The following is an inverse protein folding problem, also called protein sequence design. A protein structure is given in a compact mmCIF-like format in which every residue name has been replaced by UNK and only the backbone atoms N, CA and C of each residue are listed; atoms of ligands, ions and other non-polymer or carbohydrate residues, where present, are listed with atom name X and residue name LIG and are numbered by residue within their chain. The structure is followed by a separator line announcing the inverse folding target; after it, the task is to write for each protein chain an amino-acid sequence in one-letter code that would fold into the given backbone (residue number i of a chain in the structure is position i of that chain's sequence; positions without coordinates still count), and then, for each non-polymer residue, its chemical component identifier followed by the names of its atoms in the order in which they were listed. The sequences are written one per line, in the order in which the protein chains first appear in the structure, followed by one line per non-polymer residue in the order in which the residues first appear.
data_IF_317769231797
#
_entry.id   IF_317769231797
#
_cell.length_a   1.000
_cell.length_b   1.000
_cell.length_c   1.000
_cell.angle_alpha   90.00
_cell.angle_beta   90.00
_cell.angle_gamma   90.00
#
_symmetry.space_group_name_H-M   'P 1'
#
loop_
_entity.id
_entity.type
_entity.pdbx_description
1 polymer ?
#
# COMPACT_ATOMS: atom_id res chain seq x y z
N UNK A 1 26.48 14.74 8.53
CA UNK A 1 24.93 14.40 8.74
C UNK A 1 24.06 14.83 7.17
N UNK A 2 23.62 13.89 6.56
CA UNK A 2 22.48 15.04 5.47
C UNK A 2 21.15 15.78 6.25
N UNK A 3 21.30 16.76 5.95
CA UNK A 3 20.47 17.19 6.48
C UNK A 3 19.12 17.01 6.08
N UNK A 4 18.09 16.13 6.44
CA UNK A 4 16.93 15.68 5.20
C UNK A 4 16.71 17.82 4.41
N UNK A 5 15.91 16.90 3.51
CA UNK A 5 15.09 18.14 2.39
C UNK A 5 14.12 18.01 3.01
N UNK A 6 13.61 19.90 2.89
CA UNK A 6 12.29 20.54 3.29
C UNK A 6 11.33 19.74 2.09
N UNK A 7 10.29 19.00 2.69
CA UNK A 7 9.42 18.29 1.88
C UNK A 7 7.75 18.47 2.48
N UNK A 8 7.24 18.80 1.59
CA UNK A 8 5.42 18.88 1.61
C UNK A 8 4.90 18.00 1.46
N UNK A 9 3.65 17.59 2.32
CA UNK A 9 2.43 16.72 1.73
C UNK A 9 1.43 17.16 1.36
N UNK A 10 1.65 17.42 0.25
CA UNK A 10 0.47 18.39 -0.92
C UNK A 10 -0.71 17.43 -0.96
N UNK A 11 -0.95 16.28 -0.65
CA UNK A 11 -2.23 15.29 -0.37
C UNK A 11 -2.09 13.63 -0.46
N UNK A 12 -3.05 12.73 0.10
CA UNK A 12 -2.91 11.90 -0.12
C UNK A 12 -4.34 10.62 -0.73
N UNK A 13 -3.83 9.95 -1.67
CA UNK A 13 -4.73 9.44 -2.20
C UNK A 13 -4.82 7.64 -1.44
N UNK A 14 -6.13 7.21 -1.18
CA UNK A 14 -6.55 6.08 -0.87
C UNK A 14 -7.52 5.11 -1.25
N UNK A 15 -7.38 4.26 -0.98
CA UNK A 15 -8.03 3.05 -2.27
C UNK A 15 -9.13 2.65 -1.41
N UNK A 16 -10.43 3.14 -2.52
CA UNK A 16 -11.45 2.26 -1.41
C UNK A 16 -11.52 0.81 -1.50
N UNK A 17 -12.18 0.29 -0.91
CA UNK A 17 -12.44 -1.40 -0.77
C UNK A 17 -13.27 -1.44 -2.04
N UNK A 18 -13.01 -2.52 -2.73
CA UNK A 18 -13.82 -2.73 -3.65
C UNK A 18 -15.66 -3.10 -2.92
N UNK A 19 -16.23 -2.55 -3.92
CA UNK A 19 -17.83 -2.52 -3.51
C UNK A 19 -18.14 -4.04 -3.47
N UNK A 20 -19.17 -4.25 -2.28
CA UNK A 20 -19.47 -5.65 -2.25
C UNK A 20 -20.70 -5.62 -3.14
N UNK A 21 -20.64 -6.39 -4.39
CA UNK A 21 -21.82 -6.59 -5.19
C UNK A 21 -22.00 -8.04 -5.41
N UNK A 22 -22.76 -8.44 -6.21
CA UNK A 22 -23.29 -9.55 -6.46
C UNK A 22 -21.88 -10.43 -7.49
N UNK A 23 -21.24 -9.38 -8.05
CA UNK A 23 -20.31 -9.76 -8.95
C UNK A 23 -19.12 -10.37 -8.03
N UNK A 24 -18.78 -9.49 -6.94
CA UNK A 24 -17.76 -9.03 -6.02
C UNK A 24 -17.87 -10.56 -5.06
N UNK A 25 -19.01 -11.08 -4.86
CA UNK A 25 -19.51 -11.93 -3.87
C UNK A 25 -19.25 -13.46 -4.85
N UNK A 26 -19.36 -13.57 -6.15
CA UNK A 26 -18.93 -14.77 -7.00
C UNK A 26 -17.65 -14.63 -6.94
N UNK A 27 -16.83 -13.64 -7.03
CA UNK A 27 -15.37 -13.77 -7.41
C UNK A 27 -14.65 -13.76 -6.32
N UNK A 28 -15.46 -13.87 -4.99
CA UNK A 28 -14.91 -14.35 -3.65
C UNK A 28 -15.11 -15.18 -3.09
N UNK A 29 -15.93 -16.15 -3.99
CA UNK A 29 -16.52 -17.81 -3.70
C UNK A 29 -15.72 -18.16 -4.59
N UNK A 30 -15.16 -17.95 -6.06
CA UNK A 30 -14.57 -18.18 -6.51
C UNK A 30 -13.01 -18.61 -5.92
N UNK A 31 -12.38 -16.90 -5.57
CA UNK A 31 -10.90 -17.11 -4.63
C UNK A 31 -11.34 -17.81 -3.71
N UNK A 32 -12.16 -18.25 -3.18
CA UNK A 32 -11.79 -19.05 -1.65
C UNK A 32 -12.00 -20.39 -2.10
N UNK A 33 -12.34 -20.97 -3.27
CA UNK A 33 -13.06 -21.98 -3.71
C UNK A 33 -10.68 -21.64 -4.14
N UNK A 34 -10.20 -21.16 -5.10
CA UNK A 34 -8.95 -21.57 -5.49
C UNK A 34 -7.45 -21.26 -4.49
N UNK A 35 -8.35 -20.61 -3.74
CA UNK A 35 -6.57 -20.20 -2.82
C UNK A 35 -7.42 -21.59 -1.26
N UNK A 36 -8.57 -21.95 -1.69
CA UNK A 36 -8.73 -23.50 -0.43
C UNK A 36 -9.20 -22.72 1.01
N UNK A 37 -9.96 -23.47 1.50
CA UNK A 37 -10.91 -22.80 2.88
C UNK A 37 -10.24 -22.92 3.82
N UNK A 38 -9.14 -23.56 3.72
CA UNK A 38 -8.05 -23.22 5.15
C UNK A 38 -7.36 -22.22 4.87
N UNK A 39 -7.00 -21.90 3.76
CA UNK A 39 -6.50 -20.35 3.81
C UNK A 39 -6.72 -19.57 3.90
N UNK A 40 -8.57 -19.18 3.48
CA UNK A 40 -9.17 -18.42 3.53
C UNK A 40 -9.78 -18.19 5.09
N UNK A 41 -9.30 -19.21 5.63
CA UNK A 41 -9.83 -19.46 7.07
C UNK A 41 -8.59 -18.45 7.85
N UNK A 42 -7.36 -19.35 7.46
CA UNK A 42 -5.99 -18.37 8.09
C UNK A 42 -6.12 -16.85 7.99
N UNK A 43 -6.93 -16.28 6.44
CA UNK A 43 -6.78 -14.88 6.70
C UNK A 43 -7.47 -14.32 7.13
N UNK A 44 -8.29 -14.57 7.34
CA UNK A 44 -9.76 -14.27 8.39
C UNK A 44 -9.08 -13.99 9.98
N UNK A 45 -8.48 -14.96 10.50
CA UNK A 45 -7.76 -14.78 11.33
C UNK A 45 -6.99 -13.83 12.05
N UNK A 46 -5.78 -14.00 11.12
CA UNK A 46 -5.01 -13.11 10.51
C UNK A 46 -5.85 -11.44 10.40
N UNK A 47 -6.52 -10.92 9.50
CA UNK A 47 -7.29 -9.93 9.53
C UNK A 47 -8.18 -9.55 10.95
N UNK A 48 -8.52 -10.64 11.67
CA UNK A 48 -9.30 -10.41 13.02
C UNK A 48 -8.31 -9.97 13.72
N UNK A 49 -6.60 -10.64 13.72
CA UNK A 49 -6.10 -10.55 15.05
C UNK A 49 -5.19 -8.84 15.16
N UNK A 50 -4.92 -8.48 13.68
CA UNK A 50 -4.72 -6.99 13.00
C UNK A 50 -5.64 -6.09 13.61
N UNK A 51 -6.91 -6.20 13.12
CA UNK A 51 -7.96 -5.56 13.70
C UNK A 51 -7.89 -5.41 15.40
N UNK A 52 -7.95 -6.10 15.91
CA UNK A 52 -7.70 -6.36 17.46
C UNK A 52 -6.45 -5.60 17.75
N UNK A 53 -5.85 -6.56 17.32
CA UNK A 53 -4.36 -5.09 17.55
C UNK A 53 -4.42 -3.76 17.54
N UNK A 54 -4.45 -3.09 16.51
CA UNK A 54 -5.11 -1.97 16.37
C UNK A 54 -6.25 -1.53 17.45
N UNK A 55 -7.08 -2.00 17.87
CA UNK A 55 -8.42 -1.73 18.80
C UNK A 55 -7.83 -1.41 19.44
N UNK A 56 -6.62 -2.19 20.26
CA UNK A 56 -6.41 -2.78 21.34
C UNK A 56 -5.11 -1.06 21.52
N UNK A 57 -4.10 -0.99 20.67
CA UNK A 57 -3.17 0.19 20.31
C UNK A 57 -3.59 1.24 20.41
N UNK A 58 -5.04 1.42 20.19
CA UNK A 58 -6.06 3.04 20.13
C UNK A 58 -6.24 3.06 21.80
N UNK A 59 -6.61 2.08 22.00
CA UNK A 59 -8.04 2.04 23.62
C UNK A 59 -6.71 1.75 24.65
N UNK A 60 -5.31 1.22 24.47
CA UNK A 60 -4.34 1.19 25.67
C UNK A 60 -2.78 1.85 24.88
N UNK A 61 -2.86 3.07 24.81
CA UNK A 61 -1.64 3.47 23.57
C UNK A 61 -0.22 3.31 25.32
N UNK A 62 0.48 2.29 24.70
CA UNK A 62 2.03 2.06 25.37
C UNK A 62 2.72 3.32 25.04
N UNK A 63 3.90 3.57 25.66
CA UNK A 63 5.01 4.42 25.70
C UNK A 63 5.90 4.68 24.71
N UNK A 64 5.49 3.92 23.92
CA UNK A 64 5.80 4.15 22.34
C UNK A 64 5.24 5.32 21.58
N UNK A 65 6.20 5.84 20.30
CA UNK A 65 5.37 6.43 19.37
C UNK A 65 4.49 5.91 18.81
N UNK A 66 3.71 7.00 18.58
CA UNK A 66 1.65 6.44 18.57
C UNK A 66 2.04 6.33 16.90
N UNK A 67 1.79 4.84 16.33
CA UNK A 67 1.46 4.40 14.94
C UNK A 67 -0.06 5.33 14.96
N UNK A 68 -0.09 6.27 13.95
CA UNK A 68 -1.68 7.17 14.00
C UNK A 68 -1.88 6.70 12.57
N UNK A 69 -3.17 6.32 11.94
CA UNK A 69 -3.65 5.90 11.22
C UNK A 69 -3.97 7.16 10.09
N UNK A 70 -3.81 6.85 8.90
CA UNK A 70 -3.60 8.42 8.05
C UNK A 70 -4.36 9.37 7.90
N UNK A 71 -5.84 8.79 8.31
CA UNK A 71 -6.96 9.77 9.02
C UNK A 71 -6.50 10.58 9.79
N UNK A 72 -5.92 10.18 10.91
CA UNK A 72 -5.71 11.33 11.99
C UNK A 72 -4.37 12.07 11.61
N UNK A 73 -3.16 11.53 10.70
CA UNK A 73 -2.06 11.92 10.60
C UNK A 73 -2.67 13.40 9.33
N UNK A 74 -3.97 13.20 8.45
CA UNK A 74 -4.27 13.73 7.62
C UNK A 74 -4.81 15.20 7.80
N UNK A 75 -5.97 14.89 9.28
CA UNK A 75 -6.88 15.87 9.87
C UNK A 75 -5.66 16.76 11.27
N UNK A 76 -4.30 16.14 11.16
CA UNK A 76 -3.67 17.10 12.52
C UNK A 76 -3.15 17.77 11.45
N UNK A 77 -2.35 17.44 10.58
CA UNK A 77 -1.51 17.90 9.75
C UNK A 77 -2.52 18.52 8.75
N UNK A 78 -3.59 18.97 8.43
CA UNK A 78 -4.39 19.88 7.78
C UNK A 78 -4.23 19.07 6.30
N UNK A 79 -3.90 17.61 5.93
CA UNK A 79 -3.55 17.33 4.35
C UNK A 79 -4.60 16.66 3.59
N UNK A 80 -5.05 16.93 2.29
CA UNK A 80 -6.04 16.89 1.81
C UNK A 80 -6.24 14.90 1.38
N UNK A 81 -7.12 14.07 1.91
CA UNK A 81 -7.21 12.90 1.60
C UNK A 81 -8.64 13.00 0.52
N UNK A 82 -7.98 12.04 -0.67
CA UNK A 82 -8.98 11.94 -2.00
C UNK A 82 -9.41 10.46 -1.57
N UNK A 83 -10.31 9.89 -1.69
CA UNK A 83 -10.97 8.46 -1.98
C UNK A 83 -10.90 7.81 -3.37
N UNK A 84 -9.94 7.48 -3.71
CA UNK A 84 -10.70 6.36 -5.07
C UNK A 84 -10.96 5.24 -5.66
N UNK A 85 -11.78 4.80 -6.49
CA UNK A 85 -12.04 3.33 -6.69
C UNK A 85 -10.84 2.99 -7.76
N UNK A 86 -10.37 3.77 -8.97
CA UNK A 86 -9.42 3.45 -9.81
C UNK A 86 -8.67 4.67 -10.36
N UNK A 87 -7.01 4.44 -9.32
CA UNK A 87 -6.09 5.45 -9.42
C UNK A 87 -5.67 5.83 -11.05
N UNK A 88 -6.01 4.77 -11.95
CA UNK A 88 -6.17 5.12 -13.58
C UNK A 88 -6.99 6.01 -14.04
N UNK A 89 -8.39 6.58 -13.36
CA UNK A 89 -9.09 7.04 -13.95
C UNK A 89 -8.89 8.43 -14.29
N UNK A 90 -9.34 9.09 -15.11
CA UNK A 90 -8.90 10.64 -15.80
C UNK A 90 -8.84 11.27 -14.76
N UNK A 91 -10.21 11.36 -13.88
CA UNK A 91 -10.34 12.46 -12.84
C UNK A 91 -9.47 12.09 -11.88
N UNK A 92 -8.62 11.37 -11.59
CA UNK A 92 -7.78 11.08 -10.95
C UNK A 92 -6.51 11.20 -11.13
N UNK A 93 -6.11 10.91 -12.59
CA UNK A 93 -4.94 11.78 -13.27
C UNK A 93 -4.78 13.15 -13.70
N UNK A 94 -6.11 13.92 -13.90
CA UNK A 94 -6.37 15.19 -14.11
C UNK A 94 -6.30 16.01 -12.36
N UNK A 95 -6.73 15.33 -10.98
CA UNK A 95 -6.32 15.46 -9.65
C UNK A 95 -5.02 15.67 -9.76
N UNK A 96 -3.90 14.86 -9.56
CA UNK A 96 -2.66 14.32 -9.62
C UNK A 96 -1.69 15.30 -10.69
N UNK A 97 -2.30 15.80 -11.52
CA UNK A 97 -1.71 16.66 -12.64
C UNK A 97 -1.70 17.98 -12.20
N UNK A 98 -3.27 18.46 -11.66
CA UNK A 98 -3.21 19.60 -10.61
C UNK A 98 -1.97 20.14 -10.05
N UNK A 99 -2.35 18.88 -8.73
CA UNK A 99 -1.11 18.74 -7.63
C UNK A 99 0.05 19.24 -7.73
N UNK A 100 0.83 18.76 -9.29
CA UNK A 100 2.25 18.72 -9.62
C UNK A 100 3.19 18.02 -8.79
N UNK A 101 2.96 16.73 -7.94
CA UNK A 101 4.25 16.49 -7.21
C UNK A 101 5.50 16.25 -7.86
N UNK A 102 6.06 16.36 -7.03
CA UNK A 102 8.23 16.20 -7.19
C UNK A 102 7.88 14.46 -7.38
N UNK A 103 7.32 13.84 -5.86
CA UNK A 103 7.50 12.50 -5.99
C UNK A 103 6.09 12.12 -5.73
N UNK A 104 6.04 10.41 -6.00
CA UNK A 104 4.59 10.25 -5.07
C UNK A 104 5.39 8.71 -4.26
N UNK A 105 4.89 8.73 -3.19
CA UNK A 105 5.47 7.49 -2.21
C UNK A 105 4.33 6.47 -2.25
N UNK A 106 4.29 5.30 -2.57
CA UNK A 106 3.29 4.00 -2.43
C UNK A 106 3.60 3.32 -1.64
N UNK A 107 2.62 3.62 -0.53
CA UNK A 107 2.84 2.22 0.70
C UNK A 107 1.72 1.31 1.10
N UNK A 108 1.80 0.04 0.74
CA UNK A 108 0.39 -0.66 0.74
C UNK A 108 -0.40 -0.80 -0.11
N UNK A 109 -0.64 0.27 -1.66
CA UNK A 109 -1.15 0.45 -2.38
C UNK A 109 -1.91 -1.11 -3.07
N UNK A 110 -3.30 -0.64 -3.59
CA UNK A 110 -3.76 -2.22 -3.60
C UNK A 110 -4.20 -2.58 -5.19
N UNK A 111 -3.68 -1.20 -5.74
CA UNK A 111 -3.87 -1.06 -7.23
C UNK A 111 -2.98 -1.21 -8.21
N UNK A 112 -2.92 -1.19 -9.48
CA UNK A 112 -1.84 -1.79 -10.42
C UNK A 112 -1.56 0.29 -11.21
N UNK A 113 -0.72 0.76 -11.07
CA UNK A 113 -0.39 2.11 -11.18
C UNK A 113 0.14 1.70 -12.62
N UNK A 114 -0.67 2.61 -13.45
CA UNK A 114 0.09 2.49 -15.01
C UNK A 114 0.19 3.91 -15.42
N UNK A 115 0.92 3.76 -16.77
CA UNK A 115 2.03 4.69 -17.50
C UNK A 115 1.41 6.11 -17.38
N UNK A 116 -0.10 7.01 -17.62
CA UNK A 116 -0.79 7.61 -17.65
C UNK A 116 -0.55 8.52 -16.02
N UNK A 117 -0.05 7.87 -15.18
CA UNK A 117 -0.06 8.26 -13.77
C UNK A 117 1.30 7.98 -13.10
N UNK A 118 2.31 6.51 -13.70
CA UNK A 118 3.44 7.03 -13.62
C UNK A 118 4.16 8.32 -13.53
N UNK A 119 4.32 8.98 -14.63
CA UNK A 119 4.79 9.96 -15.88
C UNK A 119 4.80 11.24 -15.03
N UNK A 120 3.48 11.19 -14.07
CA UNK A 120 2.89 12.74 -13.74
C UNK A 120 3.82 13.61 -12.71
N UNK A 121 4.75 12.35 -11.66
CA UNK A 121 5.68 13.20 -10.74
C UNK A 121 7.15 13.65 -11.17
N UNK A 122 6.91 14.63 -11.08
CA UNK A 122 8.83 15.24 -11.65
C UNK A 122 9.55 13.95 -11.90
N UNK A 123 9.68 13.09 -10.45
CA UNK A 123 11.04 12.06 -10.42
C UNK A 123 10.56 10.79 -10.31
N UNK A 124 9.40 10.43 -10.45
CA UNK A 124 8.21 9.41 -10.42
C UNK A 124 8.27 8.73 -9.24
N UNK A 125 7.58 7.93 -9.41
CA UNK A 125 6.90 6.71 -7.75
C UNK A 125 7.93 6.29 -7.45
N UNK A 126 8.13 6.00 -6.26
CA UNK A 126 8.60 5.41 -5.08
C UNK A 126 7.54 4.08 -3.93
N UNK A 127 8.12 3.20 -4.39
CA UNK A 127 7.09 1.87 -3.50
C UNK A 127 7.89 1.33 -2.43
N UNK A 128 7.46 1.08 -1.66
CA UNK A 128 7.70 0.62 -0.32
C UNK A 128 7.12 -0.65 -0.18
N UNK A 129 7.82 -1.90 -0.88
CA UNK A 129 7.53 -3.20 -0.72
C UNK A 129 7.60 -4.27 0.43
N UNK A 130 7.07 -5.07 1.08
CA UNK A 130 7.48 -5.86 2.20
C UNK A 130 8.06 -6.91 1.62
N UNK A 131 9.28 -7.05 0.69
CA UNK A 131 9.53 -8.30 0.40
C UNK A 131 11.22 -7.97 -0.35
N UNK A 132 11.97 -8.42 -0.18
CA UNK A 132 13.14 -9.01 -0.29
C UNK A 132 13.60 -8.44 -1.73
N UNK A 133 13.30 -7.97 -2.47
CA UNK A 133 13.46 -7.76 -4.19
C UNK A 133 14.35 -8.36 -4.76
N UNK A 134 15.16 -8.73 -5.72
CA UNK A 134 13.66 -8.96 -6.94
C UNK A 134 13.14 -10.68 -6.01
N UNK A 135 13.25 -10.87 -5.38
CA UNK A 135 13.07 -12.16 -4.63
C UNK A 135 11.41 -11.47 -4.09
N UNK A 136 10.69 -12.36 -3.85
CA UNK A 136 9.08 -12.00 -2.92
C UNK A 136 8.38 -10.85 -4.17
N UNK A 137 8.96 -10.51 -5.30
CA UNK A 137 7.24 -9.43 -5.87
C UNK A 137 6.28 -10.10 -5.91
N UNK A 138 5.51 -8.98 -5.84
CA UNK A 138 3.85 -8.90 -5.92
C UNK A 138 3.56 -9.12 -4.44
N UNK A 139 2.35 -9.71 -4.71
CA UNK A 139 1.22 -9.70 -3.29
C UNK A 139 1.94 -10.65 -2.27
N UNK A 140 1.29 -10.22 -0.90
CA UNK A 140 1.66 -11.36 0.20
C UNK A 140 3.16 -11.69 0.27
N UNK A 141 4.15 -10.56 -0.30
CA UNK A 141 5.16 -10.94 0.00
C UNK A 141 6.13 -11.68 1.30
N UNK A 142 5.40 -11.26 2.63
CA UNK A 142 5.74 -11.75 3.92
C UNK A 142 5.09 -13.14 3.93
N UNK A 143 4.18 -13.18 3.43
CA UNK A 143 3.27 -14.41 3.60
C UNK A 143 4.37 -15.88 2.88
N UNK A 144 4.87 -15.30 1.63
CA UNK A 144 5.70 -16.29 0.46
C UNK A 144 7.22 -16.77 1.47
N UNK A 145 7.67 -15.70 2.56
CA UNK A 145 9.02 -15.29 2.95
C UNK A 145 8.98 -16.65 3.97
N UNK A 146 7.76 -16.60 4.71
CA UNK A 146 7.51 -17.38 5.90
C UNK A 146 7.37 -18.69 5.40
N UNK A 147 6.60 -19.04 3.94
CA UNK A 147 6.36 -20.09 3.87
C UNK A 147 7.52 -21.16 3.04
N UNK A 148 8.75 -20.22 2.59
CA UNK A 148 9.72 -20.90 2.11
C UNK A 148 10.83 -21.13 2.61
N UNK A 149 10.67 -20.60 4.17
CA UNK A 149 11.43 -20.80 5.40
C UNK A 149 12.15 -20.07 5.21
N UNK A 150 12.03 -18.85 4.26
CA UNK A 150 13.96 -18.39 4.73
C UNK A 150 14.31 -17.59 5.49
N UNK A 151 15.61 -17.52 5.68
CA UNK A 151 16.60 -16.98 6.53
C UNK A 151 16.46 -15.14 6.51
N UNK A 152 16.07 -15.01 5.10
CA UNK A 152 15.99 -13.54 4.91
C UNK A 152 14.63 -12.50 4.99
N UNK A 153 14.26 -11.74 5.69
CA UNK A 153 13.36 -11.18 5.27
C UNK A 153 13.17 -9.82 5.41
N UNK A 154 12.48 -8.52 4.73
CA UNK A 154 13.17 -7.55 5.20
C UNK A 154 12.35 -6.48 4.02
N UNK A 155 12.44 -4.77 3.66
CA UNK A 155 11.46 -4.11 2.83
C UNK A 155 12.85 -3.79 2.28
N UNK A 156 12.01 -3.80 0.77
CA UNK A 156 12.58 -2.60 -0.69
C UNK A 156 11.76 -1.24 -0.99
N UNK A 157 12.45 -0.67 -1.20
CA UNK A 157 12.63 0.96 -1.52
C UNK A 157 13.05 0.68 -3.13
N UNK A 158 11.86 0.94 -4.11
CA UNK A 158 12.26 0.59 -5.65
C UNK A 158 11.00 2.14 -6.12
N UNK A 159 12.05 2.28 -7.65
CA UNK A 159 10.65 2.85 -7.99
C UNK A 159 10.43 2.39 -8.81
N UNK A 160 8.55 2.28 -9.04
CA UNK A 160 7.59 1.85 -10.29
C UNK A 160 7.93 2.00 -11.44
N UNK A 161 7.55 0.81 -12.15
CA UNK A 161 8.29 1.08 -13.22
C UNK A 161 6.69 0.24 -14.13
N UNK A 162 6.66 -0.23 -15.42
CA UNK A 162 5.67 -0.82 -16.10
C UNK A 162 4.71 -2.21 -15.63
N UNK A 163 5.79 -2.73 -14.67
CA UNK A 163 6.03 -4.26 -14.13
C UNK A 163 5.33 -4.32 -12.87
N UNK A 164 5.46 -5.51 -11.61
CA UNK A 164 4.89 -5.51 -10.69
C UNK A 164 6.43 -5.66 -9.87
N UNK A 165 6.89 -4.59 -9.16
CA UNK A 165 8.17 -4.91 -8.10
C UNK A 165 9.41 -5.37 -8.87
N UNK A 166 9.28 -4.35 -10.40
CA UNK A 166 10.60 -4.84 -11.25
C UNK A 166 11.31 -3.50 -11.01
N UNK A 167 10.92 -2.23 -10.70
CA UNK A 167 11.99 -1.08 -11.07
C UNK A 167 13.02 -0.88 -10.16
N UNK A 168 13.56 0.11 -10.66
CA UNK A 168 14.91 0.38 -9.85
C UNK A 168 15.12 0.02 -8.41
N UNK A 169 15.92 -0.64 -7.50
CA UNK A 169 16.64 -0.35 -6.32
C UNK A 169 16.98 0.72 -5.51
N UNK A 170 16.07 1.48 -4.92
CA UNK A 170 16.70 2.48 -3.61
C UNK A 170 17.27 2.21 -2.67
N UNK A 171 16.73 1.10 -1.97
CA UNK A 171 17.34 0.56 -0.93
C UNK A 171 16.87 -0.39 -0.21
N UNK A 172 17.27 -1.38 0.71
CA UNK A 172 16.50 -2.31 1.77
C UNK A 172 17.46 -2.27 3.32
#
# INVERSE_FOLDING_TARGET
MLTMPEFEIIGIIKSKPLPLTRKTAKDLKKHLKNIGWRFGWLLFWQQTIQFLGYVINILLPGDGDRILPVWKISREYGIPVKHVHDINHPTVINLIQDLKPDIIVSAYFNQIIKEPVIDLPKFGILNIHPGWLPAYRGAMAYFWVLKNGSEKAGVSIHWIDKGIDTGELVSR
#
